data_IF_824263136040
#
_entry.id   IF_824263136040
#
_cell.length_a   1.000
_cell.length_b   1.000
_cell.length_c   1.000
_cell.angle_alpha   90.00
_cell.angle_beta   90.00
_cell.angle_gamma   90.00
#
_symmetry.space_group_name_H-M   'P 1'
#
loop_
_entity.id
_entity.type
_entity.pdbx_description
1 polymer ?
#
# COMPACT_ATOMS: atom_id res chain seq x y z
N UNK A 1 5.25 16.25 -26.01
CA UNK A 1 4.61 15.65 -24.93
C UNK A 1 3.41 15.89 -24.01
N UNK A 2 1.98 14.85 -23.88
CA UNK A 2 0.63 15.17 -23.42
C UNK A 2 0.97 16.07 -22.48
N UNK A 3 0.00 16.99 -22.21
CA UNK A 3 -0.75 17.45 -20.62
C UNK A 3 -0.91 16.60 -19.84
N UNK A 4 -0.04 16.79 -18.65
CA UNK A 4 -0.46 15.56 -17.35
C UNK A 4 -1.60 15.47 -17.09
N UNK A 5 -2.40 14.44 -17.09
CA UNK A 5 -3.47 14.18 -16.52
C UNK A 5 -3.75 14.46 -14.97
N UNK A 6 -5.11 14.32 -14.46
CA UNK A 6 -5.72 14.89 -13.04
C UNK A 6 -4.41 13.53 -11.97
N UNK A 7 -4.81 12.15 -12.37
CA UNK A 7 -4.16 11.25 -11.97
C UNK A 7 -2.47 11.21 -11.93
N UNK A 8 -2.36 11.49 -12.88
CA UNK A 8 -0.69 11.85 -12.76
C UNK A 8 -0.71 12.99 -12.05
N UNK A 9 -1.07 14.01 -11.57
CA UNK A 9 -0.46 15.36 -10.63
C UNK A 9 -1.04 14.90 -9.13
N UNK A 10 -2.13 14.20 -9.12
CA UNK A 10 -2.42 13.63 -7.86
C UNK A 10 -1.18 12.58 -7.38
N UNK A 11 -0.38 11.89 -7.88
CA UNK A 11 0.92 11.40 -8.07
C UNK A 11 1.73 11.88 -7.21
N UNK A 12 2.10 13.14 -8.24
CA UNK A 12 2.94 13.82 -8.03
C UNK A 12 2.86 14.69 -6.56
N UNK A 13 1.84 15.49 -6.85
CA UNK A 13 1.37 15.71 -4.84
C UNK A 13 1.03 14.98 -4.26
N UNK A 14 0.83 13.45 -4.17
CA UNK A 14 0.88 12.74 -3.33
C UNK A 14 2.95 12.39 -3.11
N UNK A 15 3.44 12.60 -3.54
CA UNK A 15 4.57 11.99 -3.66
C UNK A 15 5.21 13.44 -2.66
N UNK A 16 4.95 14.40 -3.37
CA UNK A 16 6.10 15.59 -2.81
C UNK A 16 5.27 15.86 -0.94
N UNK A 17 4.16 15.53 -1.20
CA UNK A 17 3.59 15.48 0.52
C UNK A 17 4.15 14.46 1.13
N UNK A 18 4.50 13.61 0.43
CA UNK A 18 4.78 12.36 1.50
C UNK A 18 6.37 12.84 1.89
N UNK A 19 7.44 13.40 0.92
CA UNK A 19 8.26 13.84 0.97
C UNK A 19 8.35 15.21 2.05
N UNK A 20 7.31 16.24 2.05
CA UNK A 20 7.59 16.98 3.05
C UNK A 20 7.04 16.48 4.47
N UNK A 21 5.99 15.46 4.42
CA UNK A 21 5.38 14.67 5.73
C UNK A 21 7.07 14.10 6.27
N UNK A 22 7.95 13.46 6.02
CA UNK A 22 8.91 12.33 6.49
C UNK A 22 9.89 13.12 6.65
N UNK A 23 9.90 14.50 5.71
CA UNK A 23 10.53 15.31 6.34
C UNK A 23 10.53 15.94 7.69
N UNK A 24 9.37 16.60 7.83
CA UNK A 24 8.79 17.26 8.78
C UNK A 24 8.44 16.11 9.98
N UNK A 25 8.54 15.57 10.09
CA UNK A 25 8.57 14.55 10.96
C UNK A 25 9.62 14.02 11.74
N UNK A 26 10.72 14.06 11.17
CA UNK A 26 12.32 13.16 11.25
C UNK A 26 12.38 14.67 12.08
N UNK A 27 12.65 15.98 11.31
CA UNK A 27 12.52 16.98 12.12
C UNK A 27 11.86 17.29 13.61
N UNK A 28 10.60 17.44 13.82
CA UNK A 28 10.18 17.28 15.36
C UNK A 28 9.81 16.14 15.84
N UNK A 29 10.49 15.58 15.34
CA UNK A 29 10.85 14.42 16.51
C UNK A 29 12.58 14.43 17.13
N UNK A 30 12.96 14.84 16.78
CA UNK A 30 14.37 14.78 17.06
C UNK A 30 14.58 14.34 18.51
N UNK A 31 13.94 15.19 19.51
CA UNK A 31 14.37 15.25 20.84
C UNK A 31 13.37 14.03 21.35
N UNK A 32 12.94 12.68 20.62
CA UNK A 32 12.03 12.09 21.47
C UNK A 32 12.75 10.48 20.32
N UNK A 33 13.93 9.60 21.43
CA UNK A 33 14.58 8.61 20.52
C UNK A 33 13.41 8.04 19.54
N UNK A 34 12.23 7.80 20.81
CA UNK A 34 11.41 6.70 19.95
C UNK A 34 10.67 7.09 18.41
N UNK A 35 10.06 8.05 18.91
CA UNK A 35 9.49 9.03 17.72
C UNK A 35 10.66 9.10 16.76
N UNK A 36 11.45 9.72 17.23
CA UNK A 36 12.53 9.78 15.69
C UNK A 36 12.97 8.22 15.25
N UNK A 37 13.13 7.40 16.05
CA UNK A 37 13.35 6.09 15.48
C UNK A 37 12.31 5.51 14.56
N UNK A 38 10.97 5.92 14.24
CA UNK A 38 9.73 5.73 14.16
C UNK A 38 9.97 6.48 12.24
N UNK A 39 10.16 7.68 13.05
CA UNK A 39 10.09 8.83 11.66
C UNK A 39 11.72 8.50 10.80
N UNK A 40 12.54 7.79 11.35
CA UNK A 40 13.39 7.10 10.53
C UNK A 40 13.29 6.07 9.95
N UNK A 41 12.55 5.41 10.48
CA UNK A 41 12.28 3.78 9.78
C UNK A 41 10.83 4.40 8.73
N UNK A 42 9.92 5.19 8.74
CA UNK A 42 9.19 5.69 7.60
C UNK A 42 9.62 6.03 6.99
N UNK A 43 10.83 6.94 7.08
CA UNK A 43 11.58 7.44 6.06
C UNK A 43 12.87 6.61 4.88
N UNK A 44 12.96 5.11 5.79
CA UNK A 44 13.60 3.97 5.30
C UNK A 44 12.28 3.27 4.15
N UNK A 45 10.83 3.35 4.93
CA UNK A 45 10.55 2.98 3.73
C UNK A 45 9.69 3.43 2.70
N UNK A 46 9.34 5.22 3.11
CA UNK A 46 9.27 5.94 2.11
C UNK A 46 10.85 5.85 0.90
N UNK A 47 11.69 6.03 1.04
CA UNK A 47 12.73 5.65 0.32
C UNK A 47 13.16 4.93 -0.44
N UNK A 48 12.69 3.76 0.23
CA UNK A 48 13.04 2.25 -0.84
C UNK A 48 11.60 1.99 -1.40
N UNK A 49 10.45 1.91 -0.67
CA UNK A 49 9.76 1.67 -1.13
C UNK A 49 8.78 2.41 -2.71
N UNK A 50 8.70 3.30 -1.47
CA UNK A 50 8.07 5.07 -2.30
C UNK A 50 8.81 5.45 -3.42
N UNK A 51 9.79 5.64 -3.07
CA UNK A 51 11.01 6.21 -4.25
C UNK A 51 11.48 5.63 -4.97
N UNK A 52 12.08 4.43 -4.69
CA UNK A 52 13.33 3.69 -5.16
C UNK A 52 12.38 2.28 -6.41
N UNK A 53 11.68 1.76 -5.18
CA UNK A 53 10.67 1.00 -5.71
C UNK A 53 9.46 1.69 -6.66
N UNK A 54 9.05 2.43 -6.50
CA UNK A 54 8.23 3.11 -7.13
C UNK A 54 9.12 3.50 -8.53
N UNK A 55 9.95 4.33 -8.48
CA UNK A 55 11.01 4.43 -9.75
C UNK A 55 10.99 3.43 -10.71
N UNK A 56 11.48 2.46 -10.09
CA UNK A 56 11.84 0.88 -10.88
C UNK A 56 10.50 0.33 -11.75
N UNK A 57 8.97 0.20 -10.63
CA UNK A 57 8.05 -0.11 -11.40
C UNK A 57 7.46 0.80 -12.66
N UNK A 58 7.97 1.91 -12.22
CA UNK A 58 7.62 3.23 -13.56
C UNK A 58 8.84 2.73 -14.69
N UNK A 59 9.63 2.54 -14.33
CA UNK A 59 10.78 2.52 -15.46
C UNK A 59 10.76 1.29 -16.20
N UNK A 60 10.51 0.36 -15.60
CA UNK A 60 10.55 -1.24 -16.38
C UNK A 60 8.92 -1.85 -16.29
N UNK A 61 7.75 -0.80 -16.15
CA UNK A 61 6.28 -1.22 -16.04
C UNK A 61 6.29 -1.94 -17.57
N UNK A 62 6.40 -1.70 -18.89
CA UNK A 62 6.28 -2.17 -20.03
C UNK A 62 6.56 -3.22 -19.99
N UNK A 63 8.32 -3.57 -19.73
CA UNK A 63 8.66 -5.24 -20.12
C UNK A 63 8.05 -5.73 -19.03
N UNK A 64 7.60 -5.67 -17.77
CA UNK A 64 6.98 -6.23 -16.23
C UNK A 64 5.55 -6.80 -17.50
N UNK A 65 4.73 -5.95 -17.62
CA UNK A 65 3.59 -6.06 -18.54
C UNK A 65 3.67 -7.07 -19.48
N UNK A 66 4.67 -7.02 -20.78
CA UNK A 66 4.87 -7.98 -21.61
C UNK A 66 5.27 -9.35 -20.99
N UNK A 67 6.11 -9.17 -20.04
CA UNK A 67 6.70 -10.85 -19.67
C UNK A 67 5.35 -11.32 -18.92
N UNK A 68 4.56 -10.89 -17.88
CA UNK A 68 3.26 -11.57 -17.10
C UNK A 68 2.43 -11.36 -18.27
N UNK A 69 2.15 -11.12 -19.31
CA UNK A 69 0.98 -11.39 -20.18
C UNK A 69 1.63 -12.41 -21.53
N UNK A 70 2.90 -12.96 -21.09
CA UNK A 70 3.17 -13.91 -21.68
C UNK A 70 2.56 -15.75 -21.06
N UNK A 71 2.70 -15.33 -19.27
CA UNK A 71 2.21 -16.93 -18.96
C UNK A 71 0.46 -17.30 -19.54
N UNK A 72 -0.04 -18.40 -19.44
CA UNK A 72 -1.31 -18.67 -19.99
C UNK A 72 -2.49 -19.00 -18.68
N UNK A 73 -2.21 -18.14 -17.70
CA UNK A 73 -3.28 -18.39 -16.19
C UNK A 73 -4.45 -16.96 -16.80
N UNK A 74 -5.42 -16.91 -16.33
CA UNK A 74 -6.41 -16.32 -16.10
C UNK A 74 -5.77 -14.59 -15.72
N UNK A 75 -6.04 -13.25 -16.38
CA UNK A 75 -5.25 -12.63 -15.74
C UNK A 75 -5.72 -11.81 -14.26
N UNK A 76 -7.30 -12.38 -13.87
CA UNK A 76 -7.44 -12.16 -12.97
C UNK A 76 -6.85 -12.92 -11.67
N UNK A 77 -6.82 -13.52 -11.78
CA UNK A 77 -5.45 -14.25 -10.58
C UNK A 77 -3.82 -13.88 -11.05
N UNK A 78 -3.26 -13.96 -11.88
CA UNK A 78 -2.38 -13.09 -12.06
C UNK A 78 -2.50 -12.02 -11.71
N UNK A 79 -3.25 -10.73 -11.89
CA UNK A 79 -3.58 -9.79 -10.77
C UNK A 79 -3.51 -9.88 -9.20
N UNK A 80 -4.39 -10.67 -8.63
CA UNK A 80 -4.09 -11.28 -7.26
C UNK A 80 -3.40 -11.35 -6.84
N UNK A 81 -2.30 -12.33 -7.62
CA UNK A 81 -1.50 -13.34 -7.03
C UNK A 81 -0.29 -12.09 -7.37
N UNK A 82 -0.07 -10.87 -8.11
CA UNK A 82 0.97 -10.33 -8.26
C UNK A 82 1.19 -8.87 -7.34
N UNK A 83 -0.53 -8.61 -7.10
CA UNK A 83 -0.61 -7.97 -5.67
C UNK A 83 -0.27 -8.34 -4.71
N UNK A 84 -0.74 -9.55 -4.30
CA UNK A 84 -0.01 -10.48 -3.25
C UNK A 84 1.47 -10.22 -3.15
N UNK A 85 2.42 -10.75 -4.07
CA UNK A 85 3.59 -10.45 -3.92
C UNK A 85 3.93 -9.51 -3.91
N UNK A 86 3.59 -8.35 -4.09
CA UNK A 86 4.22 -6.79 -4.25
C UNK A 86 3.73 -6.19 -2.47
N UNK A 87 2.61 -6.73 -2.09
CA UNK A 87 2.05 -6.61 -0.37
C UNK A 87 3.30 -7.50 0.46
N UNK A 88 3.53 -8.33 0.07
CA UNK A 88 4.50 -9.40 0.81
C UNK A 88 5.86 -8.61 0.70
N UNK A 89 6.26 -8.21 -0.52
CA UNK A 89 7.76 -7.49 -0.59
C UNK A 89 7.28 -5.93 0.05
N UNK A 90 6.64 -5.34 0.21
CA UNK A 90 6.37 -4.17 1.02
C UNK A 90 6.15 -4.70 2.35
N UNK A 91 5.53 -5.37 2.71
CA UNK A 91 5.67 -5.64 4.29
C UNK A 91 7.25 -6.61 4.69
N UNK A 92 8.01 -6.89 3.79
CA UNK A 92 9.32 -7.45 4.05
C UNK A 92 10.41 -6.21 4.56
N UNK A 93 9.93 -5.31 3.74
CA UNK A 93 10.75 -3.98 3.45
C UNK A 93 10.45 -3.15 5.22
N UNK A 94 9.17 -3.13 5.39
CA UNK A 94 8.62 -2.61 6.75
C UNK A 94 8.79 -2.79 7.83
N UNK A 95 8.64 -4.86 7.78
CA UNK A 95 9.15 -5.36 8.88
C UNK A 95 10.93 -5.25 9.11
N UNK A 96 11.40 -5.41 8.22
CA UNK A 96 12.55 -4.70 7.96
C UNK A 96 13.50 -3.70 8.38
N UNK A 97 12.75 -2.54 8.43
CA UNK A 97 13.05 -1.26 9.10
C UNK A 97 12.42 -1.35 10.47
N UNK A 98 11.44 -2.18 10.87
CA UNK A 98 11.08 -1.99 12.55
C UNK A 98 12.22 -2.82 13.01
N UNK A 99 12.50 -3.79 12.32
CA UNK A 99 13.62 -4.61 12.99
C UNK A 99 15.42 -3.99 12.79
N UNK A 100 15.67 -3.19 12.52
CA UNK A 100 16.40 -2.17 12.32
C UNK A 100 16.39 -1.08 13.55
N UNK A 101 15.55 -1.02 14.11
CA UNK A 101 15.30 -0.35 15.58
C UNK A 101 16.45 0.02 15.93
N UNK A 102 17.73 -0.80 16.61
CA UNK A 102 18.94 -0.70 16.83
C UNK A 102 19.88 0.19 15.88
N UNK A 103 19.79 0.58 14.66
CA UNK A 103 20.16 1.34 13.93
C UNK A 103 19.55 2.65 14.45
N UNK A 104 18.63 2.40 14.54
CA UNK A 104 17.90 3.90 14.77
C UNK A 104 18.05 4.42 16.21
N UNK A 105 18.94 3.75 16.96
CA UNK A 105 19.09 4.03 18.39
C UNK A 105 18.03 4.05 19.43
N UNK A 106 16.93 2.64 19.23
CA UNK A 106 16.07 2.05 20.04
C UNK A 106 16.40 0.76 20.46
N UNK A 107 15.60 0.13 21.39
CA UNK A 107 15.35 -1.28 21.29
C UNK A 107 14.54 -2.04 20.27
N UNK A 108 14.87 -3.49 20.08
CA UNK A 108 14.14 -3.87 19.37
C UNK A 108 12.45 -4.10 20.35
N UNK A 109 11.49 -3.79 19.82
CA UNK A 109 10.24 -3.46 20.52
C UNK A 109 9.44 -2.02 21.10
N UNK A 110 10.83 -1.26 21.19
CA UNK A 110 10.55 -0.21 21.12
C UNK A 110 9.94 0.95 20.28
N UNK A 111 9.67 0.32 19.14
CA UNK A 111 9.33 1.92 18.20
C UNK A 111 9.12 0.71 16.65
N UNK A 112 7.82 0.78 16.59
CA UNK A 112 7.15 0.16 15.02
C UNK A 112 6.69 1.26 14.08
N UNK A 113 6.51 0.36 13.23
CA UNK A 113 5.83 0.97 12.14
C UNK A 113 5.39 -0.21 11.31
N UNK A 114 5.36 -0.71 11.78
CA UNK A 114 4.16 -2.79 11.54
C UNK A 114 4.18 -3.16 12.67
N UNK A 115 2.96 -4.24 12.86
CA UNK A 115 2.32 -4.90 14.11
C UNK A 115 3.36 -5.62 14.44
N UNK A 116 4.40 -6.11 14.01
CA UNK A 116 5.24 -6.82 14.15
C UNK A 116 6.70 -6.92 14.22
N UNK A 117 7.49 -7.84 14.85
CA UNK A 117 8.70 -7.92 14.02
C UNK A 117 8.65 -9.36 13.64
N UNK A 118 7.91 -9.89 13.48
CA UNK A 118 7.75 -11.17 13.01
C UNK A 118 7.04 -10.91 11.47
N UNK A 119 7.99 -11.54 10.05
CA UNK A 119 7.23 -11.25 9.15
C UNK A 119 6.40 -11.65 8.67
N UNK A 120 6.21 -13.33 9.38
CA UNK A 120 5.47 -13.51 9.34
C UNK A 120 3.82 -13.74 9.96
N UNK A 121 3.54 -12.99 11.39
CA UNK A 121 3.03 -12.70 12.47
C UNK A 121 2.27 -11.18 11.51
N UNK A 122 3.30 -10.60 10.67
CA UNK A 122 2.38 -9.51 10.07
C UNK A 122 1.67 -9.20 8.75
N UNK A 123 2.12 -10.75 7.93
CA UNK A 123 1.54 -10.91 6.58
C UNK A 123 0.35 -11.76 7.29
N UNK A 124 0.10 -12.91 8.06
CA UNK A 124 -0.67 -13.47 8.54
C UNK A 124 -1.88 -12.89 9.32
N UNK A 125 -1.19 -12.32 10.23
CA UNK A 125 -2.12 -12.10 10.84
C UNK A 125 -2.86 -10.15 10.97
N UNK A 126 -1.58 -9.67 10.20
CA UNK A 126 -2.14 -8.15 10.24
C UNK A 126 -2.74 -7.82 8.63
N UNK A 127 -1.91 -7.73 7.72
CA UNK A 127 -1.93 -7.08 6.39
C UNK A 127 -2.22 -7.80 5.61
N UNK A 128 -0.93 -8.41 4.95
CA UNK A 128 -1.59 -9.36 3.81
C UNK A 128 -3.10 -10.00 3.72
N UNK A 129 -3.23 -10.95 4.31
CA UNK A 129 -4.45 -11.74 4.67
C UNK A 129 -5.59 -11.01 4.52
N UNK A 130 -5.84 -10.06 5.08
CA UNK A 130 -6.86 -8.89 4.60
C UNK A 130 -6.96 -7.89 3.17
N UNK A 131 -5.36 -8.21 2.88
CA UNK A 131 -5.49 -7.59 1.26
C UNK A 131 -6.00 -8.25 0.53
N UNK A 132 -5.67 -9.49 0.92
CA UNK A 132 -5.97 -10.51 -1.10
C UNK A 132 -7.40 -10.51 -1.10
N UNK A 133 -8.21 -10.53 -0.16
CA UNK A 133 -9.65 -10.30 -0.53
C UNK A 133 -9.95 -8.91 -1.12
N UNK A 134 -8.89 -8.09 -0.86
CA UNK A 134 -9.32 -6.80 -1.80
C UNK A 134 -9.13 -6.57 -2.85
N UNK A 135 -7.99 -7.19 -3.23
CA UNK A 135 -7.30 -7.41 -4.69
C UNK A 135 -8.02 -8.41 -5.46
N UNK A 136 -9.21 -9.06 -5.08
CA UNK A 136 -10.08 -10.44 -5.38
C UNK A 136 -11.17 -8.88 -5.94
N UNK A 137 -11.37 -8.15 -4.66
CA UNK A 137 -12.43 -6.99 -5.47
C UNK A 137 -12.16 -6.43 -6.43
N UNK A 138 -10.65 -5.73 -6.19
CA UNK A 138 -10.14 -5.12 -7.72
C UNK A 138 -10.50 -5.59 -8.83
N UNK A 139 -9.71 -6.88 -8.57
CA UNK A 139 -9.93 -8.27 -9.93
C UNK A 139 -11.59 -8.30 -10.67
N UNK A 140 -12.54 -7.84 -9.96
CA UNK A 140 -13.89 -7.78 -10.02
C UNK A 140 -13.97 -6.81 -10.49
N UNK A 141 -13.76 -5.94 -10.14
CA UNK A 141 -13.98 -4.36 -10.95
C UNK A 141 -13.23 -3.91 -12.12
N UNK A 142 -12.15 -4.80 -12.23
CA UNK A 142 -11.72 -4.43 -13.53
C UNK A 142 -12.17 -5.25 -14.89
N UNK A 143 -12.82 -6.25 -14.46
CA UNK A 143 -13.54 -7.08 -14.99
C UNK A 143 -14.50 -6.42 -15.87
N UNK A 144 -14.76 -5.14 -15.01
CA UNK A 144 -16.61 -4.42 -15.40
C UNK A 144 -16.12 -3.03 -15.93
N UNK A 145 -15.53 -2.78 -15.35
CA UNK A 145 -14.93 -1.29 -15.73
C UNK A 145 -13.16 -0.91 -16.24
N UNK A 146 -12.86 -0.10 -17.20
CA UNK A 146 -11.26 0.23 -17.52
C UNK A 146 -10.77 0.79 -16.79
N UNK A 147 -10.63 0.77 -15.57
CA UNK A 147 -9.53 1.82 -15.03
C UNK A 147 -8.40 2.06 -15.38
N UNK A 148 -8.01 2.86 -15.72
CA UNK A 148 -6.29 2.77 -16.15
C UNK A 148 -5.46 2.79 -15.10
N UNK A 149 -4.29 1.99 -14.72
CA UNK A 149 -3.46 1.77 -13.56
C UNK A 149 -3.05 2.64 -13.07
N UNK A 150 -2.75 4.52 -13.62
CA UNK A 150 -2.82 5.25 -12.35
C UNK A 150 -4.13 5.66 -11.59
N UNK A 151 -5.50 5.10 -12.04
CA UNK A 151 -6.85 5.14 -11.44
C UNK A 151 -6.66 4.07 -10.62
N UNK A 152 -6.32 2.92 -10.84
CA UNK A 152 -5.76 2.21 -9.35
C UNK A 152 -5.10 2.39 -8.36
N UNK A 153 -3.92 2.31 -9.06
CA UNK A 153 -2.81 3.12 -7.78
C UNK A 153 -3.24 4.46 -6.98
N UNK A 154 -3.83 4.89 -7.79
CA UNK A 154 -4.61 6.27 -6.55
C UNK A 154 -5.62 5.64 -5.51
N UNK A 155 -6.72 5.51 -6.35
CA UNK A 155 -7.64 4.73 -5.88
C UNK A 155 -7.55 3.87 -4.81
N UNK A 156 -6.92 2.54 -4.70
CA UNK A 156 -6.39 1.82 -3.85
C UNK A 156 -5.37 2.56 -2.79
N UNK A 157 -4.56 3.52 -3.06
CA UNK A 157 -3.78 3.99 -2.31
C UNK A 157 -4.63 4.91 -1.45
N UNK A 158 -5.91 5.52 -1.90
CA UNK A 158 -7.06 5.98 -1.01
C UNK A 158 -7.56 5.14 -0.03
N UNK A 159 -8.11 3.83 -0.19
CA UNK A 159 -7.98 3.09 0.43
C UNK A 159 -7.31 2.32 1.53
N UNK A 160 -5.93 2.17 1.20
CA UNK A 160 -4.91 2.43 2.13
C UNK A 160 -4.96 3.24 3.22
N UNK A 161 -4.83 4.74 2.90
CA UNK A 161 -4.84 5.81 3.61
C UNK A 161 -6.21 5.71 4.74
N UNK A 162 -7.40 5.37 4.37
CA UNK A 162 -8.19 5.54 4.91
C UNK A 162 -8.15 4.24 5.84
N UNK A 163 -7.93 3.06 5.41
CA UNK A 163 -7.28 1.94 6.41
C UNK A 163 -6.47 2.43 7.46
N UNK A 164 -5.38 3.05 6.75
CA UNK A 164 -4.60 3.32 8.23
C UNK A 164 -5.52 4.42 8.72
N UNK A 165 -6.34 5.27 8.58
CA UNK A 165 -6.67 6.06 9.28
C UNK A 165 -7.99 5.52 10.49
N UNK A 166 -8.53 4.22 10.07
CA UNK A 166 -9.74 3.54 10.49
C UNK A 166 -8.85 3.02 11.67
N UNK A 167 -7.93 2.13 11.48
CA UNK A 167 -6.86 1.19 12.49
C UNK A 167 -5.96 2.25 13.33
N UNK A 168 -5.30 3.36 12.96
CA UNK A 168 -4.36 3.86 13.55
C UNK A 168 -4.94 5.38 14.20
N UNK A 169 -6.20 5.91 13.59
CA UNK A 169 -6.23 7.04 14.48
C UNK A 169 -6.68 8.58 12.92
N UNK A 170 -7.04 9.04 13.17
CA UNK A 170 -7.77 9.98 11.70
C UNK A 170 -6.74 10.95 11.67
N UNK A 171 -5.61 11.25 12.46
CA UNK A 171 -4.33 11.81 12.07
C UNK A 171 -3.47 11.97 11.22
N UNK A 172 -3.64 10.28 10.97
CA UNK A 172 -3.02 9.40 9.45
C UNK A 172 -3.68 9.75 8.38
N UNK A 173 -4.62 10.60 8.31
CA UNK A 173 -4.78 11.18 7.03
C UNK A 173 -4.13 12.56 6.62
N UNK A 174 -3.47 13.44 7.71
CA UNK A 174 -2.59 13.71 6.98
C UNK A 174 -1.27 13.25 6.73
N UNK A 175 -0.91 11.99 6.98
CA UNK A 175 -0.28 11.19 5.81
C UNK A 175 -0.64 10.24 4.59
N UNK A 176 -1.87 10.66 4.02
CA UNK A 176 -2.11 10.71 2.79
C UNK A 176 -1.25 10.29 1.41
N UNK A 177 -0.60 11.10 1.20
CA UNK A 177 0.55 11.25 0.32
C UNK A 177 1.66 9.74 0.55
N UNK A 178 1.77 9.79 1.58
CA UNK A 178 2.87 8.56 2.13
C UNK A 178 2.26 7.40 1.89
N UNK A 179 0.49 7.33 2.50
CA UNK A 179 -0.21 6.00 2.15
C UNK A 179 -0.89 5.96 0.73
N UNK A 180 -1.01 6.31 0.29
CA UNK A 180 -1.45 6.69 -0.89
C UNK A 180 -0.20 5.75 -2.26
N UNK A 181 1.08 6.22 -1.64
CA UNK A 181 2.27 5.39 -2.31
C UNK A 181 2.30 4.49 -1.82
N UNK A 182 2.20 4.08 -0.65
CA UNK A 182 2.80 2.33 0.37
C UNK A 182 1.87 1.78 -0.89
N UNK A 183 0.08 1.78 -0.04
CA UNK A 183 -0.17 0.61 -0.80
C UNK A 183 -0.53 1.22 -2.82
N UNK A 184 -0.78 2.01 -2.92
CA UNK A 184 -1.10 2.38 -4.37
C UNK A 184 0.11 1.24 -5.52
N UNK A 185 1.56 1.96 -4.80
CA UNK A 185 2.41 0.62 -6.01
C UNK A 185 2.55 -0.58 -5.21
N UNK A 186 1.38 -1.42 -4.27
CA UNK A 186 1.22 -2.86 -4.15
C UNK A 186 0.32 -2.89 -5.99
N UNK A 187 -0.12 -2.00 -6.37
CA UNK A 187 -1.26 -2.65 -7.50
C UNK A 187 -1.06 -1.90 -8.46
N UNK A 188 0.03 -1.14 -8.26
CA UNK A 188 0.25 -0.51 -9.79
C UNK A 188 0.81 -1.64 -11.30
N UNK A 189 1.93 -2.16 -10.97
CA UNK A 189 2.22 -2.89 -12.17
C UNK A 189 1.57 -4.01 -11.64
N UNK A 190 1.09 -4.27 -11.25
CA UNK A 190 -0.10 -5.48 -11.97
C UNK A 190 -1.36 -4.99 -12.67
N UNK A 191 -1.45 -3.76 -12.20
CA UNK A 191 -2.69 -2.92 -13.04
C UNK A 191 -2.26 -2.64 -14.66
N UNK A 192 -0.85 -2.45 -14.75
CA UNK A 192 -0.25 -2.15 -16.22
C UNK A 192 -0.19 -3.57 -17.03
N UNK A 193 -0.17 -4.59 -15.71
CA UNK A 193 -0.33 -5.71 -17.22
C UNK A 193 -2.04 -6.69 -17.56
N UNK A 194 -2.55 -6.18 -17.08
CA UNK A 194 -3.95 -6.13 -16.81
C UNK A 194 -4.16 -5.30 -18.78
N UNK A 195 -4.51 -6.48 -19.58
CA UNK A 195 -5.55 -6.26 -20.73
C UNK A 195 -7.10 -5.21 -20.82
N UNK A 196 -6.88 -4.55 -21.16
CA UNK A 196 -8.81 -4.11 -21.02
C UNK A 196 -9.22 -4.82 -22.13
N UNK A 197 -10.12 -5.34 -21.49
CA UNK A 197 -11.12 -6.41 -22.12
C UNK A 197 -12.23 -5.83 -23.38
N UNK A 198 -12.26 -6.34 -24.24
CA UNK A 198 -13.61 -5.86 -25.13
C UNK A 198 -14.89 -5.96 -24.52
N UNK A 199 -15.61 -5.40 -23.96
CA UNK A 199 -16.74 -4.78 -22.97
C UNK A 199 -16.57 -4.25 -21.67
N UNK A 200 -15.19 -4.29 -20.89
CA UNK A 200 -15.44 -2.98 -19.95
C UNK A 200 -15.81 -1.93 -20.43
N UNK A 201 -16.74 -1.19 -19.53
CA UNK A 201 -17.33 0.16 -19.75
C UNK A 201 -16.07 0.77 -18.85
N UNK A 202 -16.40 2.38 -19.63
CA UNK A 202 -15.12 3.52 -18.92
C UNK A 202 -15.73 3.87 -17.37
N UNK A 203 -15.10 4.45 -16.60
CA UNK A 203 -15.13 4.18 -14.85
C UNK A 203 -16.13 5.52 -15.26
N UNK A 204 -16.86 5.83 -14.24
CA UNK A 204 -17.50 7.25 -13.39
C UNK A 204 -17.02 7.20 -12.58
N UNK A 205 -17.36 8.69 -12.33
CA UNK A 205 -17.09 9.02 -10.60
C UNK A 205 -17.76 7.64 -9.48
N UNK A 206 -18.97 7.23 -9.66
CA UNK A 206 -19.68 6.51 -9.09
C UNK A 206 -19.00 5.23 -8.55
N UNK A 207 -18.20 5.13 -9.75
CA UNK A 207 -17.21 3.71 -9.74
C UNK A 207 -15.80 3.75 -9.12
N UNK A 208 -15.11 5.48 -9.01
CA UNK A 208 -14.15 5.65 -8.62
C UNK A 208 -14.58 5.47 -6.79
N UNK A 209 -15.25 6.06 -6.06
CA UNK A 209 -16.40 6.46 -4.91
C UNK A 209 -16.03 4.63 -4.46
N UNK A 210 -16.70 3.64 -5.17
CA UNK A 210 -17.11 1.85 -5.01
C UNK A 210 -15.66 1.58 -4.83
N UNK A 211 -15.16 2.14 -5.65
CA UNK A 211 -13.57 1.67 -5.87
C UNK A 211 -12.52 1.74 -4.63
N UNK A 212 -12.81 3.07 -4.05
CA UNK A 212 -12.40 2.93 -2.00
C UNK A 212 -13.30 2.57 -1.27
N UNK A 213 -14.26 2.30 -1.40
CA UNK A 213 -14.92 1.82 -0.05
C UNK A 213 -15.67 -0.03 -0.75
N UNK A 214 -15.64 -0.16 -1.61
CA UNK A 214 -16.01 -1.67 -1.72
C UNK A 214 -14.86 -2.81 -1.46
N UNK A 215 -13.52 -2.69 -1.29
CA UNK A 215 -12.25 -3.57 -0.70
C UNK A 215 -12.72 -3.78 0.69
N UNK A 216 -13.04 -2.88 1.49
CA UNK A 216 -13.58 -2.73 2.88
C UNK A 216 -14.61 -4.25 2.83
N UNK A 217 -15.83 -4.05 2.73
CA UNK A 217 -16.70 -5.07 2.43
C UNK A 217 -16.14 -6.58 2.24
N UNK A 218 -15.25 -6.69 1.10
CA UNK A 218 -14.54 -7.89 0.84
C UNK A 218 -13.30 -8.20 1.69
N UNK A 219 -12.95 -6.85 2.45
CA UNK A 219 -11.73 -7.64 3.54
C UNK A 219 -12.70 -7.74 5.01
N UNK A 220 -13.58 -7.58 4.85
CA UNK A 220 -14.37 -7.70 6.81
C UNK A 220 -14.67 -8.96 7.00
N UNK A 221 -14.85 -10.05 6.29
CA UNK A 221 -15.23 -11.25 6.82
C UNK A 221 -14.01 -11.92 6.92
N UNK A 222 -12.70 -11.62 6.48
CA UNK A 222 -11.45 -11.76 6.79
C UNK A 222 -10.73 -11.18 7.96
N UNK A 223 -10.82 -10.08 8.16
CA UNK A 223 -10.49 -9.15 9.25
C UNK A 223 -11.82 -9.31 10.05
N UNK A 224 -12.81 -9.92 10.26
CA UNK A 224 -13.45 -10.22 11.41
C UNK A 224 -12.72 -11.87 12.08
N UNK A 225 -12.54 -12.78 11.25
CA UNK A 225 -12.02 -14.09 11.29
C UNK A 225 -10.35 -14.21 11.80
N UNK A 226 -9.39 -13.29 11.51
CA UNK A 226 -8.38 -12.54 11.76
C UNK A 226 -8.23 -11.98 13.14
N UNK A 227 -9.31 -11.60 13.25
CA UNK A 227 -9.55 -10.57 14.54
C UNK A 227 -10.00 -11.71 15.56
N UNK A 228 -10.81 -12.73 15.76
CA UNK A 228 -11.61 -13.32 16.47
C UNK A 228 -10.50 -14.42 16.28
N UNK A 229 -9.42 -15.14 15.77
CA UNK A 229 -8.01 -15.99 15.93
C UNK A 229 -6.77 -15.16 16.76
N UNK A 230 -6.75 -14.05 16.19
CA UNK A 230 -6.01 -13.63 16.79
C UNK A 230 -6.51 -12.14 17.35
N UNK A 231 -7.03 -12.00 18.64
CA UNK A 231 -7.25 -11.11 19.24
C UNK A 231 -6.24 -9.84 19.73
N UNK A 232 -5.94 -9.41 19.15
CA UNK A 232 -4.77 -8.39 18.75
C UNK A 232 -4.24 -7.46 19.65
N UNK A 233 -3.90 -7.48 20.93
CA UNK A 233 -3.16 -6.65 22.02
C UNK A 233 -2.25 -6.43 20.79
N UNK A 234 -2.60 -4.98 20.24
CA UNK A 234 -1.56 -4.29 19.26
C UNK A 234 -0.44 -4.20 20.32
N UNK A 235 0.78 -5.12 20.14
CA UNK A 235 1.43 -4.60 21.16
C UNK A 235 2.42 -3.01 21.32
N UNK A 236 1.23 -2.41 21.29
CA UNK A 236 1.89 -0.60 21.75
C UNK A 236 2.84 -1.30 22.86
N UNK A 237 3.88 -1.04 22.98
CA UNK A 237 4.26 -1.43 25.01
C UNK A 237 3.87 0.14 25.22
N UNK A 238 2.85 -0.84 26.50
CA UNK A 238 2.07 0.52 27.48
C UNK A 238 3.51 1.60 27.14
N UNK A 239 2.82 2.76 27.18
CA UNK A 239 2.96 3.57 28.04
C UNK A 239 2.48 4.55 28.74
#
# INVERSE_FOLDING_TARGET
MGKPNFWHKTIHVALVWAAAQVSLFFVLTRHSPRDNAVAMMAGGLFLLWCVLGGWLMWRYRHRFAALVQRWRWRWQVKFVLLCTLFALVEEAVTTSMTNLAPVFGVRIGEAYITASTNYLDVVLGHSVVVFVPMFVCWAWMLSRWAFAPRQVMVLFGCTGTLAEAGSFGWHNLLGWGFWLMVYGLMVYLPACAVKVHRGSQPPRWKHCVMAVLLPFLFAAPVAGIVGWLHPVKVHFAVQ
#
